data_IF_226488590047
#
_entry.id   IF_226488590047
#
_cell.length_a   1.000
_cell.length_b   1.000
_cell.length_c   1.000
_cell.angle_alpha   90.00
_cell.angle_beta   90.00
_cell.angle_gamma   90.00
#
_symmetry.space_group_name_H-M   'P 1'
#
loop_
_entity.id
_entity.type
_entity.pdbx_description
1 polymer ?
#
# COMPACT_ATOMS: atom_id res chain seq x y z
N UNK A 1 8.87 4.91 -24.82
CA UNK A 1 7.47 4.03 -24.38
C UNK A 1 8.60 2.94 -23.27
N UNK A 2 9.16 2.35 -24.43
CA UNK A 2 9.61 0.57 -23.51
C UNK A 2 10.13 0.75 -22.27
N UNK A 3 11.13 1.78 -22.46
CA UNK A 3 12.00 2.18 -20.68
C UNK A 3 10.91 2.15 -19.89
N UNK A 4 10.01 2.58 -19.57
CA UNK A 4 9.09 3.50 -18.92
C UNK A 4 7.90 2.08 -18.52
N UNK A 5 7.61 1.42 -19.33
CA UNK A 5 7.43 0.30 -19.55
C UNK A 5 7.94 -0.74 -18.56
N UNK A 6 9.07 -1.27 -19.03
CA UNK A 6 9.80 -1.50 -18.25
C UNK A 6 10.02 -1.64 -16.80
N UNK A 7 10.22 -0.20 -16.50
CA UNK A 7 10.12 0.31 -14.85
C UNK A 7 8.42 -0.32 -13.86
N UNK A 8 7.51 -0.08 -14.48
CA UNK A 8 6.48 -0.01 -14.42
C UNK A 8 6.07 -1.73 -14.28
N UNK A 9 6.85 -2.78 -14.95
CA UNK A 9 6.78 -3.92 -14.77
C UNK A 9 7.26 -3.89 -13.80
N UNK A 10 9.00 -4.24 -12.73
CA UNK A 10 9.34 -4.08 -12.75
C UNK A 10 8.93 -4.35 -11.12
N UNK A 11 8.25 -2.77 -10.88
CA UNK A 11 7.30 -2.39 -9.81
C UNK A 11 6.42 -3.28 -9.58
N UNK A 12 5.65 -3.79 -10.36
CA UNK A 12 4.41 -4.71 -10.61
C UNK A 12 5.24 -5.84 -9.94
N UNK A 13 5.73 -6.73 -10.71
CA UNK A 13 6.43 -7.77 -10.01
C UNK A 13 7.02 -7.58 -8.33
N UNK A 14 7.71 -6.60 -8.21
CA UNK A 14 8.11 -6.27 -6.58
C UNK A 14 6.59 -6.18 -5.91
N UNK A 15 6.10 -5.81 -6.26
CA UNK A 15 5.09 -5.64 -5.24
C UNK A 15 4.18 -6.62 -5.17
N UNK A 16 3.78 -7.51 -6.29
CA UNK A 16 3.00 -8.80 -5.75
C UNK A 16 3.82 -9.65 -5.31
N UNK A 17 5.61 -9.99 -5.11
CA UNK A 17 5.74 -10.42 -4.44
C UNK A 17 6.18 -9.95 -2.43
N UNK A 18 6.13 -8.83 -2.43
CA UNK A 18 5.92 -7.90 -1.21
C UNK A 18 4.50 -8.59 -0.55
N UNK A 19 3.62 -8.38 -1.18
CA UNK A 19 2.21 -9.16 -1.20
C UNK A 19 1.74 -10.33 -0.81
N UNK A 20 2.81 -11.14 -1.47
CA UNK A 20 2.54 -12.53 -1.51
C UNK A 20 3.49 -13.29 -0.02
N UNK A 21 4.33 -12.64 0.42
CA UNK A 21 5.33 -12.52 1.82
C UNK A 21 4.23 -12.24 2.71
N UNK A 22 3.46 -10.94 2.62
CA UNK A 22 2.65 -10.65 3.46
C UNK A 22 1.56 -11.79 3.58
N UNK A 23 1.15 -12.10 2.84
CA UNK A 23 -0.05 -12.94 2.63
C UNK A 23 0.51 -14.63 2.95
N UNK A 24 1.41 -14.74 3.35
CA UNK A 24 2.28 -16.42 3.76
C UNK A 24 2.48 -15.61 4.98
N UNK A 25 3.05 -14.35 5.55
CA UNK A 25 3.48 -14.41 7.23
C UNK A 25 1.82 -14.56 7.69
N UNK A 26 1.02 -13.33 7.38
CA UNK A 26 -0.58 -13.47 8.16
C UNK A 26 -1.18 -14.53 8.06
N UNK A 27 -0.88 -15.46 7.09
CA UNK A 27 -1.97 -16.75 6.68
C UNK A 27 -1.43 -17.75 8.17
N UNK A 28 0.03 -17.74 8.21
CA UNK A 28 1.05 -18.93 8.63
C UNK A 28 0.64 -18.60 10.51
N UNK A 29 0.72 -17.35 10.45
CA UNK A 29 1.23 -16.69 12.03
C UNK A 29 0.47 -16.18 12.82
N UNK A 30 -0.25 -15.02 11.86
CA UNK A 30 -1.27 -14.37 12.72
C UNK A 30 -2.76 -14.56 12.50
N UNK A 31 -3.37 -15.27 11.63
CA UNK A 31 -4.77 -15.87 11.61
C UNK A 31 -5.07 -17.03 12.01
N UNK A 32 -4.25 -18.09 12.99
CA UNK A 32 -4.18 -19.33 13.62
C UNK A 32 -4.26 -18.35 14.94
N UNK A 33 -3.50 -17.32 15.53
CA UNK A 33 -3.30 -16.60 16.95
C UNK A 33 -4.42 -16.18 16.77
N UNK A 34 -5.16 -15.59 15.90
CA UNK A 34 -6.50 -14.40 15.40
C UNK A 34 -7.62 -14.80 16.02
N UNK A 35 -7.67 -16.94 15.13
CA UNK A 35 -8.71 -17.07 14.99
C UNK A 35 -8.95 -18.28 16.68
N UNK A 36 -7.29 -18.57 16.92
CA UNK A 36 -7.50 -19.21 18.15
C UNK A 36 -7.76 -18.35 19.67
N UNK A 37 -7.37 -16.97 19.80
CA UNK A 37 -7.92 -15.75 20.83
C UNK A 37 -9.42 -15.72 20.66
N UNK A 38 -9.84 -15.42 19.61
CA UNK A 38 -11.44 -14.90 19.37
C UNK A 38 -12.01 -16.06 19.46
N UNK A 39 -11.60 -17.49 19.20
CA UNK A 39 -12.12 -18.47 19.47
C UNK A 39 -12.46 -18.69 21.07
N UNK A 40 -11.59 -18.70 21.40
CA UNK A 40 -11.75 -18.96 23.12
C UNK A 40 -11.88 -17.83 24.05
N UNK A 41 -11.99 -16.63 22.88
CA UNK A 41 -13.17 -15.85 23.59
C UNK A 41 -14.30 -15.76 23.81
N UNK A 42 -15.16 -16.09 22.28
CA UNK A 42 -16.39 -16.77 21.95
C UNK A 42 -16.72 -17.92 22.87
N UNK A 43 -15.67 -19.02 22.97
CA UNK A 43 -16.24 -19.87 24.40
C UNK A 43 -16.11 -19.84 25.94
N UNK A 44 -15.13 -18.95 26.20
CA UNK A 44 -15.43 -18.28 27.31
C UNK A 44 -16.40 -17.07 27.53
N UNK A 45 -16.89 -16.83 26.75
CA UNK A 45 -18.13 -15.49 26.86
C UNK A 45 -19.24 -15.57 25.69
N UNK A 46 -20.25 -16.55 25.37
CA UNK A 46 -20.79 -16.29 24.34
C UNK A 46 -21.99 -15.73 23.99
N UNK A 47 -21.30 -14.43 23.94
CA UNK A 47 -22.82 -13.30 23.47
C UNK A 47 -22.38 -13.09 21.80
N UNK A 48 -23.32 -12.12 21.73
CA UNK A 48 -23.65 -12.07 20.31
C UNK A 48 -22.59 -10.91 19.91
N UNK A 49 -21.90 -10.57 20.95
CA UNK A 49 -20.88 -9.34 20.41
C UNK A 49 -19.48 -10.56 19.77
N UNK A 50 -19.48 -11.61 20.98
CA UNK A 50 -17.96 -12.63 20.62
C UNK A 50 -18.35 -13.11 19.30
N UNK A 51 -19.75 -13.50 18.75
CA UNK A 51 -20.01 -14.25 17.59
C UNK A 51 -19.41 -13.01 16.72
N UNK A 52 -19.96 -12.00 16.82
CA UNK A 52 -19.46 -11.07 15.67
C UNK A 52 -18.40 -10.94 15.10
N UNK A 53 -17.52 -10.54 16.38
CA UNK A 53 -15.89 -10.91 16.58
C UNK A 53 -15.71 -12.14 15.37
N UNK A 54 -15.70 -13.10 15.73
CA UNK A 54 -15.59 -14.29 14.97
C UNK A 54 -15.81 -14.29 13.72
N UNK A 55 -17.36 -13.71 13.18
CA UNK A 55 -17.77 -13.91 11.92
C UNK A 55 -16.97 -12.91 11.47
N UNK A 56 -16.60 -11.56 12.04
CA UNK A 56 -15.73 -10.41 11.16
C UNK A 56 -14.28 -10.81 10.73
N UNK A 57 -13.74 -11.73 11.56
CA UNK A 57 -12.40 -12.53 11.21
C UNK A 57 -12.56 -13.37 10.34
N UNK A 58 -13.92 -14.68 10.22
CA UNK A 58 -13.97 -15.18 8.99
C UNK A 58 -14.43 -14.66 7.50
N UNK A 59 -15.15 -13.44 7.74
CA UNK A 59 -15.11 -12.50 6.50
C UNK A 59 -13.56 -12.20 6.45
N UNK A 60 -12.53 -11.02 6.84
CA UNK A 60 -11.53 -11.05 6.91
C UNK A 60 -10.80 -11.95 5.82
N UNK A 61 -10.57 -13.01 6.70
CA UNK A 61 -9.72 -14.67 6.16
C UNK A 61 -10.34 -14.97 4.57
N UNK A 62 -12.03 -14.57 4.15
CA UNK A 62 -12.26 -15.24 3.22
C UNK A 62 -12.03 -13.82 2.48
N UNK A 63 -11.93 -12.73 2.65
CA UNK A 63 -11.21 -11.49 1.46
C UNK A 63 -10.38 -11.64 1.20
N UNK A 64 -9.23 -11.88 2.65
CA UNK A 64 -8.02 -12.11 2.56
C UNK A 64 -7.33 -13.17 1.42
N UNK A 65 -8.30 -14.26 1.58
CA UNK A 65 -8.17 -15.64 0.40
C UNK A 65 -8.09 -14.85 -0.95
N UNK A 66 -9.71 -14.34 -0.75
CA UNK A 66 -10.04 -13.41 -2.12
C UNK A 66 -8.97 -12.95 -2.63
N UNK A 67 -8.40 -11.90 -2.30
CA UNK A 67 -7.57 -11.10 -2.38
C UNK A 67 -5.93 -11.43 -3.30
N UNK A 68 -5.65 -12.25 -2.16
CA UNK A 68 -4.71 -13.08 -2.59
C UNK A 68 -4.49 -14.22 -3.91
N UNK A 69 -5.74 -14.62 -4.42
CA UNK A 69 -6.12 -14.81 -5.89
C UNK A 69 -5.79 -13.65 -6.74
N UNK A 70 -6.78 -12.64 -6.43
CA UNK A 70 -6.96 -11.46 -7.34
C UNK A 70 -5.12 -11.49 -7.52
N UNK A 71 -4.76 -10.94 -6.68
CA UNK A 71 -3.30 -10.41 -6.69
C UNK A 71 -2.30 -11.60 -8.10
N UNK A 72 -2.15 -12.76 -7.57
CA UNK A 72 -2.01 -13.84 -8.59
C UNK A 72 -2.38 -13.54 -10.25
N UNK A 73 -3.39 -13.16 -10.25
CA UNK A 73 -4.40 -12.61 -11.57
C UNK A 73 -3.73 -12.30 -12.20
N UNK A 74 -2.80 -10.80 -11.20
CA UNK A 74 -2.54 -9.42 -11.52
C UNK A 74 -2.92 -8.07 -11.47
N UNK A 75 -4.62 -8.45 -10.96
CA UNK A 75 -5.15 -7.48 -10.17
C UNK A 75 -5.03 -7.02 -8.68
N UNK A 76 -3.29 -6.54 -8.89
CA UNK A 76 -2.98 -6.28 -7.17
C UNK A 76 -3.90 -5.21 -6.56
N UNK A 77 -4.30 -4.25 -7.59
CA UNK A 77 -5.37 -3.20 -6.52
C UNK A 77 -6.23 -3.64 -6.15
N UNK A 78 -7.23 -4.89 -6.83
CA UNK A 78 -8.43 -5.21 -5.90
C UNK A 78 -8.29 -5.63 -4.82
N UNK A 79 -6.82 -6.63 -4.85
CA UNK A 79 -6.36 -7.20 -3.98
C UNK A 79 -5.91 -6.52 -2.58
N UNK A 80 -5.19 -5.01 -3.15
CA UNK A 80 -5.13 -4.12 -1.58
C UNK A 80 -6.30 -3.95 -1.12
N UNK A 81 -7.29 -3.33 -2.15
CA UNK A 81 -8.51 -3.06 -1.29
C UNK A 81 -9.14 -4.18 -0.18
N UNK A 82 -9.33 -5.43 -0.68
CA UNK A 82 -9.78 -6.54 -0.29
C UNK A 82 -9.28 -6.61 1.21
N UNK A 83 -7.84 -6.68 0.88
CA UNK A 83 -7.23 -7.29 2.33
C UNK A 83 -7.23 -5.61 2.97
N UNK A 84 -7.31 -4.56 2.86
CA UNK A 84 -6.50 -3.50 3.71
C UNK A 84 -7.88 -3.27 3.99
N UNK A 85 -9.33 -3.27 3.28
CA UNK A 85 -10.67 -3.10 3.86
C UNK A 85 -11.41 -3.48 4.71
N UNK A 86 -10.86 -5.34 4.41
CA UNK A 86 -11.31 -6.31 5.55
C UNK A 86 -10.48 -5.93 7.20
N UNK A 87 -9.36 -5.31 6.99
CA UNK A 87 -8.79 -5.47 7.92
C UNK A 87 -9.15 -4.29 8.68
N UNK A 88 -9.32 -3.04 8.03
CA UNK A 88 -10.11 -2.03 8.57
C UNK A 88 -11.63 -2.00 8.98
N UNK A 89 -12.31 -3.16 8.65
CA UNK A 89 -13.43 -3.21 9.10
C UNK A 89 -13.31 -4.04 10.13
N UNK A 90 -12.37 -5.10 10.42
CA UNK A 90 -12.53 -5.61 11.62
C UNK A 90 -11.61 -4.92 12.66
N UNK A 91 -11.24 -4.21 12.36
CA UNK A 91 -9.91 -3.16 13.60
C UNK A 91 -11.15 -2.56 14.10
N UNK A 92 -12.54 -1.64 13.21
CA UNK A 92 -13.48 -1.13 13.62
C UNK A 92 -14.49 -1.36 14.09
N UNK A 93 -14.69 -3.08 13.99
CA UNK A 93 -15.49 -3.86 14.99
C UNK A 93 -14.83 -4.22 16.09
N UNK A 94 -13.62 -4.45 16.18
CA UNK A 94 -12.76 -4.48 17.34
C UNK A 94 -12.97 -3.21 18.56
N UNK A 95 -12.94 -2.26 17.74
CA UNK A 95 -13.01 -0.87 18.53
C UNK A 95 -14.61 -0.85 19.07
N UNK A 96 -15.20 -0.61 18.31
CA UNK A 96 -16.79 -0.82 18.97
C UNK A 96 -16.83 -1.82 19.85
N UNK A 97 -16.32 -3.31 19.97
CA UNK A 97 -17.25 -4.13 20.65
C UNK A 97 -16.31 -4.38 22.03
N UNK A 98 -15.22 -3.83 21.76
CA UNK A 98 -14.26 -4.70 22.69
C UNK A 98 -13.55 -3.69 23.74
N UNK A 99 -13.98 -3.32 25.22
CA UNK A 99 -12.92 -2.15 26.20
C UNK A 99 -11.61 -2.33 26.22
N UNK A 100 -11.24 -1.18 25.73
CA UNK A 100 -10.27 -0.84 26.04
C UNK A 100 -8.81 -0.83 24.96
N UNK A 101 -9.56 -1.47 24.38
CA UNK A 101 -8.99 -1.68 22.56
C UNK A 101 -8.47 -0.41 21.47
N UNK A 102 -8.65 0.54 21.74
CA UNK A 102 -8.64 2.13 21.40
C UNK A 102 -6.88 1.91 20.69
N UNK A 103 -5.92 1.92 21.83
CA UNK A 103 -4.82 1.50 21.35
C UNK A 103 -4.58 0.76 19.98
N UNK A 104 -4.66 -0.65 20.35
CA UNK A 104 -4.54 -1.57 19.59
C UNK A 104 -5.50 -1.62 18.02
N UNK A 105 -6.11 -0.69 18.20
CA UNK A 105 -6.81 -0.70 16.77
C UNK A 105 -6.15 0.73 15.96
N UNK A 106 -5.44 1.56 16.84
CA UNK A 106 -4.75 2.53 16.18
C UNK A 106 -3.53 2.62 16.15
N UNK A 107 -2.73 1.65 16.41
CA UNK A 107 -1.33 0.81 16.08
C UNK A 107 -1.75 -0.38 15.01
N UNK A 108 -2.47 -1.26 14.88
CA UNK A 108 -3.10 -1.86 13.42
C UNK A 108 -3.40 -1.01 12.47
N UNK A 109 -4.05 0.11 12.15
CA UNK A 109 -4.82 1.39 11.35
C UNK A 109 -3.60 1.68 10.93
N UNK A 110 -2.57 2.83 11.37
CA UNK A 110 -0.69 2.83 11.26
C UNK A 110 -0.80 1.75 10.37
N UNK A 111 -0.39 0.27 10.81
CA UNK A 111 0.98 -0.64 10.26
C UNK A 111 -0.35 -0.92 8.66
N UNK A 112 -1.78 -0.93 8.80
CA UNK A 112 -2.62 -0.94 7.53
C UNK A 112 -2.44 0.30 6.30
N UNK A 113 -2.25 1.74 7.19
CA UNK A 113 -1.77 2.74 6.22
C UNK A 113 -0.62 2.54 5.41
N UNK A 114 0.56 2.12 6.41
CA UNK A 114 1.82 1.90 5.66
C UNK A 114 1.81 0.78 4.72
N UNK A 115 1.02 -0.26 4.79
CA UNK A 115 1.07 -1.28 3.47
C UNK A 115 0.37 -0.25 2.56
N UNK A 116 -0.91 -0.28 2.61
CA UNK A 116 -1.84 0.55 2.07
C UNK A 116 -1.11 1.69 1.00
N UNK A 117 0.09 2.64 1.39
CA UNK A 117 0.78 3.34 0.66
C UNK A 117 1.94 3.05 0.04
N UNK A 118 1.78 1.54 -0.03
CA UNK A 118 3.34 0.91 -0.81
C UNK A 118 2.80 0.94 -2.18
N UNK A 119 1.43 0.57 -2.28
CA UNK A 119 0.52 0.22 -3.41
C UNK A 119 0.24 1.81 -4.21
N UNK A 120 -0.36 2.59 -3.60
CA UNK A 120 -1.20 4.02 -3.63
C UNK A 120 -1.61 5.01 -2.86
N UNK A 121 -1.07 5.83 -3.32
CA UNK A 121 -1.29 7.56 -2.39
C UNK A 121 -2.45 7.46 -2.38
N UNK A 122 -3.26 7.25 -3.59
CA UNK A 122 -4.69 7.73 -3.90
C UNK A 122 -5.63 6.83 -2.87
N UNK A 123 -5.32 5.26 -2.49
CA UNK A 123 -6.22 4.37 -2.35
C UNK A 123 -5.98 4.92 -0.26
N UNK A 124 -4.43 5.50 -0.06
CA UNK A 124 -4.25 6.26 1.44
C UNK A 124 -5.17 7.05 1.55
N UNK A 125 -5.42 7.89 0.59
CA UNK A 125 -5.93 9.21 1.16
C UNK A 125 -7.79 8.55 1.19
N UNK A 126 -8.10 7.87 0.35
CA UNK A 126 -9.44 7.37 0.22
C UNK A 126 -9.84 6.39 1.63
N UNK A 127 -8.71 6.12 2.11
CA UNK A 127 -8.41 4.99 3.59
C UNK A 127 -8.55 5.36 4.83
N UNK A 128 -7.71 6.62 4.80
CA UNK A 128 -7.56 7.79 5.52
C UNK A 128 -9.00 8.40 5.76
N UNK A 129 -9.47 8.78 4.54
CA UNK A 129 -10.89 9.60 4.42
C UNK A 129 -11.97 9.06 5.13
N UNK A 130 -12.18 7.79 5.06
CA UNK A 130 -12.99 7.18 5.24
C UNK A 130 -12.96 6.77 6.59
N UNK A 131 -11.47 6.03 6.82
CA UNK A 131 -11.33 5.08 8.13
C UNK A 131 -11.31 6.19 9.68
N UNK A 132 -10.52 7.34 9.45
CA UNK A 132 -10.43 8.10 10.25
C UNK A 132 -11.96 8.70 11.22
N UNK A 133 -12.66 9.12 10.25
CA UNK A 133 -14.58 9.67 11.05
C UNK A 133 -14.88 8.19 11.69
N UNK A 134 -14.76 7.03 10.51
CA UNK A 134 -15.04 6.00 11.32
C UNK A 134 -15.08 5.17 12.53
N UNK A 135 -13.43 5.92 12.89
CA UNK A 135 -12.63 5.15 14.45
C UNK A 135 -13.07 6.28 15.39
N UNK A 136 -13.27 7.74 14.86
CA UNK A 136 -13.68 9.01 16.01
C UNK A 136 -15.28 8.36 16.33
N UNK A 137 -15.95 8.00 14.94
CA UNK A 137 -17.48 7.55 15.33
C UNK A 137 -17.58 6.41 16.59
N UNK A 138 -16.79 5.93 16.12
CA UNK A 138 -16.89 4.13 17.62
C UNK A 138 -16.00 4.78 18.84
N UNK A 139 -15.25 5.84 18.65
CA UNK A 139 -14.73 6.48 20.40
C UNK A 139 -15.70 7.03 20.80
N UNK A 140 -16.70 7.76 20.33
CA UNK A 140 -18.04 8.56 20.58
C UNK A 140 -19.03 7.13 20.82
N UNK A 141 -18.73 6.15 20.36
CA UNK A 141 -20.12 5.14 20.56
C UNK A 141 -19.81 4.69 21.91
N UNK A 142 -18.01 4.46 21.99
CA UNK A 142 -17.27 3.89 23.03
C UNK A 142 -17.81 4.53 23.77
N UNK A 143 -17.83 5.96 24.15
CA UNK A 143 -17.86 6.76 25.59
C UNK A 143 -18.99 7.18 25.64
N UNK A 144 -20.15 6.71 25.04
CA UNK A 144 -21.65 7.23 25.45
C UNK A 144 -22.03 5.85 25.62
N UNK A 145 -21.55 4.76 25.60
CA UNK A 145 -21.80 3.22 26.15
C UNK A 145 -22.71 3.08 24.90
N UNK A 146 -23.17 3.53 23.76
CA UNK A 146 -24.06 3.05 22.53
C UNK A 146 -23.91 1.52 22.39
N UNK A 147 -23.11 1.11 21.96
CA UNK A 147 -22.95 -0.27 21.61
C UNK A 147 -22.31 -0.84 23.18
N UNK A 148 -23.30 -1.93 24.16
CA UNK A 148 -22.25 -2.75 24.69
C UNK A 148 -20.84 -3.55 24.71
N UNK A 149 -19.89 -3.11 25.05
CA UNK A 149 -18.74 -4.07 25.56
C UNK A 149 -18.01 -5.18 25.44
N UNK A 150 -17.51 -5.68 25.28
CA UNK A 150 -17.14 -7.04 26.13
C UNK A 150 -15.97 -6.58 27.04
N UNK A 151 -16.26 -6.43 28.60
CA UNK A 151 -15.46 -6.09 29.68
C UNK A 151 -14.28 -7.15 29.08
N UNK A 152 -12.83 -6.26 29.36
CA UNK A 152 -11.40 -7.35 29.63
C UNK A 152 -11.19 -7.06 30.77
N UNK A 153 -10.50 -8.07 31.43
CA UNK A 153 -9.87 -7.82 32.71
C UNK A 153 -8.56 -6.74 32.45
N UNK A 154 -8.05 -6.26 33.49
CA UNK A 154 -6.65 -5.26 33.09
C UNK A 154 -5.38 -6.29 32.71
N UNK A 155 -5.30 -7.57 32.91
CA UNK A 155 -4.10 -8.54 32.36
C UNK A 155 -4.11 -8.77 30.91
N UNK A 156 -5.30 -8.99 30.57
CA UNK A 156 -5.85 -9.46 29.16
C UNK A 156 -5.77 -8.09 28.46
N UNK A 157 -5.79 -7.04 28.90
CA UNK A 157 -5.87 -5.77 28.04
C UNK A 157 -4.64 -5.63 28.11
N UNK A 158 -3.91 -5.37 28.83
CA UNK A 158 -2.25 -5.08 28.45
C UNK A 158 -1.38 -6.09 28.04
N UNK A 159 -2.15 -7.59 27.95
CA UNK A 159 -1.33 -8.77 27.08
C UNK A 159 -1.67 -8.28 25.71
N UNK A 160 -3.13 -7.98 25.85
CA UNK A 160 -3.43 -7.98 23.64
C UNK A 160 -2.55 -6.51 23.41
N UNK A 161 -2.94 -5.61 24.24
CA UNK A 161 -1.50 -4.17 23.78
C UNK A 161 -0.15 -4.78 23.35
N UNK A 162 0.65 -5.36 24.34
CA UNK A 162 2.04 -5.51 24.50
C UNK A 162 1.94 -7.03 22.85
N UNK A 163 0.80 -7.38 22.95
CA UNK A 163 0.64 -8.75 21.40
C UNK A 163 0.99 -7.73 20.34
N UNK A 164 -0.07 -6.89 20.45
CA UNK A 164 -0.57 -5.96 19.24
C UNK A 164 0.59 -5.19 18.68
N UNK A 165 1.29 -4.36 19.87
CA UNK A 165 2.61 -3.63 19.53
C UNK A 165 4.02 -4.85 19.24
N UNK A 166 3.98 -5.68 19.62
CA UNK A 166 5.39 -6.88 19.05
C UNK A 166 4.71 -7.63 18.07
N UNK A 167 3.50 -7.45 17.82
CA UNK A 167 3.39 -8.12 15.75
C UNK A 167 3.30 -6.66 15.21
N UNK A 168 2.34 -6.02 15.09
CA UNK A 168 2.49 -5.28 14.30
C UNK A 168 3.64 -3.75 13.93
N UNK A 169 4.57 -3.69 15.09
CA UNK A 169 5.67 -2.66 15.13
C UNK A 169 6.84 -3.16 14.54
N UNK A 170 6.94 -4.55 14.34
CA UNK A 170 7.97 -5.32 13.43
C UNK A 170 7.18 -5.23 11.44
N UNK A 171 5.53 -5.54 11.25
CA UNK A 171 5.66 -5.18 10.27
C UNK A 171 5.42 -3.80 9.62
N UNK A 172 5.04 -2.84 9.97
CA UNK A 172 5.06 -1.49 10.07
C UNK A 172 6.23 -1.19 9.57
N UNK A 173 7.51 -1.82 10.45
CA UNK A 173 8.69 -1.47 10.05
C UNK A 173 9.97 -1.40 8.83
N UNK A 174 9.13 -3.34 8.67
CA UNK A 174 9.28 -4.29 7.68
C UNK A 174 8.26 -3.67 6.09
N UNK A 175 7.28 -3.05 6.47
CA UNK A 175 6.39 -2.01 5.38
C UNK A 175 7.57 -0.68 4.80
N UNK A 176 8.02 0.14 5.84
CA UNK A 176 8.77 1.11 5.87
C UNK A 176 9.67 0.83 4.83
N UNK A 177 10.81 -0.39 5.35
CA UNK A 177 12.15 -0.55 4.70
C UNK A 177 11.69 -0.93 2.90
N UNK A 178 10.72 -1.66 3.24
CA UNK A 178 10.31 -2.06 1.35
C UNK A 178 9.92 -0.68 0.94
N UNK A 179 9.13 -0.19 1.47
CA UNK A 179 8.85 1.33 0.71
C UNK A 179 10.21 2.07 0.40
N UNK A 180 10.98 2.04 1.39
CA UNK A 180 12.13 2.68 0.99
C UNK A 180 13.19 2.16 -0.08
N UNK A 181 13.49 0.90 -0.31
CA UNK A 181 14.22 0.25 -0.86
C UNK A 181 13.22 0.41 -2.48
N UNK A 182 12.11 0.84 -2.62
CA UNK A 182 11.27 0.70 -4.07
C UNK A 182 11.78 2.15 -4.20
N UNK A 183 11.83 3.24 -3.16
CA UNK A 183 11.58 4.36 -3.41
C UNK A 183 13.34 4.82 -4.04
N UNK A 184 14.28 4.19 -3.65
CA UNK A 184 15.69 4.50 -3.71
C UNK A 184 16.28 2.93 -5.48
N UNK A 185 14.92 2.31 -5.91
CA UNK A 185 15.26 1.95 -7.11
C UNK A 185 14.80 2.89 -7.95
N UNK A 186 13.55 3.47 -7.61
CA UNK A 186 13.01 4.40 -8.76
C UNK A 186 14.29 5.41 -9.04
N UNK A 187 14.35 5.80 -8.04
CA UNK A 187 15.18 7.73 -7.95
C UNK A 187 16.39 6.64 -8.43
N UNK A 188 17.27 5.67 -8.48
CA UNK A 188 18.39 5.04 -9.02
C UNK A 188 18.06 4.89 -10.82
N UNK A 189 16.70 4.51 -11.20
CA UNK A 189 16.24 4.13 -12.44
C UNK A 189 16.05 5.98 -13.18
N UNK A 190 15.40 6.59 -12.68
CA UNK A 190 15.60 7.93 -12.86
C UNK A 190 16.62 8.73 -12.94
N UNK A 191 17.81 8.25 -12.78
CA UNK A 191 19.01 9.25 -12.29
C UNK A 191 20.11 9.04 -13.23
N UNK A 192 19.71 7.50 -14.16
CA UNK A 192 20.37 6.83 -15.37
C UNK A 192 19.58 7.15 -16.20
N UNK A 193 18.39 7.43 -16.23
CA UNK A 193 17.31 7.57 -17.50
C UNK A 193 17.76 9.67 -17.31
N UNK A 194 17.63 10.12 -16.65
CA UNK A 194 18.03 11.81 -16.41
C UNK A 194 19.70 12.29 -17.01
N UNK A 195 20.64 10.80 -16.68
CA UNK A 195 22.00 11.13 -17.08
C UNK A 195 22.13 10.95 -18.58
N UNK A 196 21.16 9.45 -18.79
CA UNK A 196 20.90 9.39 -20.57
C UNK A 196 20.47 10.30 -21.14
N UNK A 197 19.62 11.46 -20.92
CA UNK A 197 18.71 12.27 -21.74
C UNK A 197 20.06 13.21 -21.66
N UNK A 198 21.15 13.73 -20.27
CA UNK A 198 22.02 14.60 -20.86
C UNK A 198 22.92 14.08 -21.17
N UNK A 199 23.42 12.66 -21.40
CA UNK A 199 24.40 12.35 -22.17
C UNK A 199 23.93 13.12 -24.09
N UNK A 200 23.05 12.46 -23.81
CA UNK A 200 22.11 12.46 -25.32
C UNK A 200 21.76 14.02 -26.11
N UNK A 201 21.64 14.96 -24.96
CA UNK A 201 21.14 16.18 -25.16
C UNK A 201 22.83 16.77 -25.51
N UNK A 202 23.70 16.34 -24.78
CA UNK A 202 25.42 16.61 -24.91
C UNK A 202 25.96 16.14 -25.91
N UNK A 203 25.46 14.72 -26.72
CA UNK A 203 26.28 14.34 -27.92
C UNK A 203 24.98 15.26 -29.32
N UNK A 204 24.04 16.04 -29.24
CA UNK A 204 23.21 16.72 -30.17
C UNK A 204 23.39 18.45 -30.00
N UNK A 205 24.18 18.58 -28.48
CA UNK A 205 24.89 20.06 -28.49
C UNK A 205 26.07 20.01 -29.29
N UNK A 206 26.69 18.50 -29.50
CA UNK A 206 27.80 18.11 -30.31
C UNK A 206 27.83 18.62 -31.82
N UNK A 207 26.64 18.00 -32.26
CA UNK A 207 26.30 17.71 -33.63
C UNK A 207 25.65 19.23 -34.16
N UNK A 208 24.93 20.06 -33.24
CA UNK A 208 24.29 21.34 -33.81
C UNK A 208 25.28 22.25 -34.76
N UNK A 209 26.50 22.49 -33.99
CA UNK A 209 27.26 23.29 -35.16
C UNK A 209 27.72 22.85 -36.55
N UNK A 210 27.78 21.59 -36.78
CA UNK A 210 27.98 20.66 -38.14
C UNK A 210 26.14 20.64 -38.77
N UNK A 211 25.38 21.04 -38.30
CA UNK A 211 23.97 20.60 -39.01
C UNK A 211 23.90 22.16 -38.79
N UNK A 212 24.33 23.01 -38.23
CA UNK A 212 24.46 24.40 -38.62
C UNK A 212 25.12 25.06 -40.17
N UNK A 213 26.65 24.82 -39.81
CA UNK A 213 27.57 24.45 -40.58
C UNK A 213 26.69 24.18 -42.37
N UNK A 214 26.48 22.84 -42.07
CA UNK A 214 25.80 22.08 -43.58
C UNK A 214 24.71 23.29 -44.07
N UNK A 215 23.76 23.55 -43.25
CA UNK A 215 22.87 24.46 -43.53
C UNK A 215 22.93 25.98 -44.07
N UNK A 216 23.96 26.80 -43.30
CA UNK A 216 25.02 27.68 -43.82
C UNK A 216 25.48 27.37 -45.43
N UNK A 217 26.19 26.32 -45.76
CA UNK A 217 26.43 25.90 -46.74
C UNK A 217 25.38 25.58 -47.60
N UNK A 218 24.50 25.16 -47.32
CA UNK A 218 23.22 25.32 -48.16
C UNK A 218 22.52 26.46 -48.81
N UNK A 219 22.65 27.08 -47.79
CA UNK A 219 21.54 28.39 -48.24
C UNK A 219 21.98 28.76 -49.29
N UNK A 220 23.65 29.42 -49.79
CA UNK A 220 24.32 29.82 -50.67
C UNK A 220 23.70 29.01 -52.06
N UNK A 221 23.97 27.89 -52.02
CA UNK A 221 23.16 26.26 -53.24
C UNK A 221 21.70 27.03 -53.69
N UNK A 222 20.95 27.08 -52.57
CA UNK A 222 19.46 27.33 -52.71
C UNK A 222 19.14 28.67 -52.93
N UNK A 223 19.70 29.63 -53.04
CA UNK A 223 19.73 31.14 -53.48
C UNK A 223 19.90 30.90 -54.82
N UNK A 224 21.40 30.35 -55.23
CA UNK A 224 21.39 30.05 -56.36
C UNK A 224 21.00 29.36 -57.69
N UNK A 225 20.52 28.61 -57.04
CA UNK A 225 19.20 27.50 -57.50
C UNK A 225 17.79 28.20 -58.33
N UNK A 226 17.29 29.37 -57.03
CA UNK A 226 16.45 29.60 -57.10
C UNK A 226 15.86 31.30 -58.05
N UNK A 227 17.70 31.75 -58.29
CA UNK A 227 18.28 32.75 -58.91
C UNK A 227 18.15 32.09 -60.70
N UNK A 228 18.53 30.61 -60.80
CA UNK A 228 18.65 30.18 -62.03
C UNK A 228 17.29 29.54 -62.51
N UNK A 229 16.49 29.56 -61.79
CA UNK A 229 14.80 28.90 -61.64
C UNK A 229 13.80 30.83 -62.52
N UNK A 230 14.20 31.91 -61.80
CA UNK A 230 13.87 32.81 -62.67
C UNK A 230 14.49 33.83 -63.49
N UNK A 231 15.23 33.16 -64.82
CA UNK A 231 15.66 33.51 -65.78
C UNK A 231 15.32 32.80 -66.61
#
# INVERSE_FOLDING_TARGET
MQEQDDIDEARREFLVRVHHQVWLACSRFIMPLLLASYGFHCWTNPCWQSFALVAGIFGMVVFWFVGSRLARRGNIQAAVWMLGGSSIGLALEVLVLRRGSEMTTAVALLTLFTYIALFSDRALRLAIGITVPLFVGGLVVGHFGLVPQIAQTPVRETVYRVVYIVVFFPIAAYFLRAGQRINEAMYGALRTSSLRKLQVLDAVGRVQPELDQALAAIGPMADTFAASAAQ
#
